data_IF_219583932272
#
_entry.id   IF_219583932272
#
_cell.length_a   1.000
_cell.length_b   1.000
_cell.length_c   1.000
_cell.angle_alpha   90.00
_cell.angle_beta   90.00
_cell.angle_gamma   90.00
#
_symmetry.space_group_name_H-M   'P 1'
#
loop_
_entity.id
_entity.type
_entity.pdbx_description
1 polymer ?
#
# COMPACT_ATOMS: atom_id res chain seq x y z
N UNK A 1 -6.12 11.19 -0.19
CA UNK A 1 -6.31 9.35 0.27
C UNK A 1 -5.62 8.84 -0.09
N UNK A 2 -4.85 8.48 -0.57
CA UNK A 2 -3.69 7.58 -1.68
C UNK A 2 -2.45 7.12 -0.67
N UNK A 3 -1.59 8.22 0.43
CA UNK A 3 -0.95 7.83 1.22
C UNK A 3 -0.89 6.89 2.17
N UNK A 4 -2.19 6.52 2.35
CA UNK A 4 -2.11 5.08 4.14
C UNK A 4 -2.09 4.13 2.84
N UNK A 5 -2.39 4.03 1.72
CA UNK A 5 -2.48 2.56 0.95
C UNK A 5 -0.71 2.20 0.68
N UNK A 6 -0.16 3.42 -0.04
CA UNK A 6 1.45 3.43 0.05
C UNK A 6 2.37 3.28 1.72
N UNK A 7 1.72 3.73 2.51
CA UNK A 7 2.93 3.41 3.97
C UNK A 7 2.38 2.19 4.50
N UNK A 8 1.19 1.29 4.18
CA UNK A 8 0.95 0.15 4.47
C UNK A 8 1.93 -1.06 3.71
N UNK A 9 1.88 -0.05 2.44
CA UNK A 9 2.76 -1.04 1.56
C UNK A 9 4.47 -1.20 1.96
N UNK A 10 4.88 0.30 2.71
CA UNK A 10 5.97 0.30 3.15
C UNK A 10 6.20 -0.55 4.35
N UNK A 11 5.09 -0.43 4.88
CA UNK A 11 4.88 -0.84 6.56
C UNK A 11 5.12 -2.58 5.98
N UNK A 12 4.33 -3.38 5.59
CA UNK A 12 4.82 -4.70 4.71
C UNK A 12 5.99 -5.27 4.76
N UNK A 13 6.60 -4.65 3.24
CA UNK A 13 7.62 -4.45 3.14
C UNK A 13 8.74 -4.51 4.22
N UNK A 14 8.45 -3.45 5.08
CA UNK A 14 9.67 -3.25 6.43
C UNK A 14 9.39 -4.12 7.39
N UNK A 15 8.45 -5.31 7.29
CA UNK A 15 8.41 -6.54 7.68
C UNK A 15 8.47 -7.23 7.39
N UNK A 16 9.09 -7.15 6.67
CA UNK A 16 10.10 -8.51 6.00
C UNK A 16 9.44 -9.53 4.57
N UNK A 17 8.28 -8.53 4.69
CA UNK A 17 7.12 -9.70 3.33
C UNK A 17 7.13 -8.33 2.06
N UNK A 18 8.12 -8.73 1.28
CA UNK A 18 9.02 -8.32 0.24
C UNK A 18 8.15 -7.85 -0.75
N UNK A 19 7.01 -8.66 -0.90
CA UNK A 19 5.84 -8.78 -2.09
C UNK A 19 4.68 -9.30 -0.82
N UNK A 20 4.09 -7.57 -0.89
CA UNK A 20 2.80 -7.45 -0.14
C UNK A 20 1.85 -7.94 -0.71
N UNK A 21 1.11 -8.58 -0.35
CA UNK A 21 -0.59 -9.06 -1.04
C UNK A 21 -1.38 -7.78 -0.76
N UNK A 22 -2.51 -7.77 -1.70
CA UNK A 22 -3.22 -6.46 -1.14
C UNK A 22 -4.48 -7.23 0.38
N UNK A 23 -4.11 -8.24 -0.04
CA UNK A 23 -4.95 -9.31 1.59
C UNK A 23 -4.38 -8.91 2.76
N UNK A 24 -2.83 -8.73 2.70
CA UNK A 24 -1.78 -8.55 3.96
C UNK A 24 -1.71 -6.47 4.14
N UNK A 25 -1.80 -5.88 3.22
CA UNK A 25 -2.07 -4.64 3.27
C UNK A 25 -3.46 -4.28 3.52
N UNK A 26 -4.36 -4.74 3.44
CA UNK A 26 -5.66 -4.53 3.85
C UNK A 26 -6.02 -5.65 5.39
N UNK A 27 -4.76 -6.06 5.90
CA UNK A 27 -5.04 -6.58 7.52
C UNK A 27 -4.30 -5.17 8.45
N UNK A 28 -3.15 -4.82 7.58
CA UNK A 28 -2.56 -3.25 8.58
C UNK A 28 -3.81 -2.31 8.07
N UNK A 29 -4.22 -1.79 7.31
CA UNK A 29 -4.84 -0.66 7.01
C UNK A 29 -6.12 -0.80 8.08
N UNK A 30 -6.79 -2.13 8.19
CA UNK A 30 -8.05 -2.53 8.86
C UNK A 30 -7.13 -2.23 10.62
N UNK A 31 -6.13 -2.60 11.12
CA UNK A 31 -5.73 -2.64 12.05
C UNK A 31 -4.95 -1.21 12.62
N UNK A 32 -5.13 0.00 11.65
CA UNK A 32 -5.08 1.48 11.84
C UNK A 32 -6.82 1.86 11.94
N UNK A 33 -7.72 1.17 11.64
CA UNK A 33 -9.15 1.64 11.98
C UNK A 33 -9.65 2.29 10.39
N UNK A 34 -8.89 2.40 9.69
CA UNK A 34 -9.47 3.28 7.85
C UNK A 34 -10.10 2.27 7.34
N UNK A 35 -11.17 3.02 6.45
CA UNK A 35 -11.59 2.19 5.76
C UNK A 35 -10.63 1.78 4.68
N UNK A 36 -10.63 0.57 4.04
CA UNK A 36 -10.25 -0.33 3.23
C UNK A 36 -10.56 -0.58 1.88
N UNK A 37 -10.39 0.34 0.92
CA UNK A 37 -11.52 0.39 -0.53
C UNK A 37 -10.45 -1.02 -1.03
N UNK A 38 -10.90 -1.75 -1.22
CA UNK A 38 -10.43 -3.08 -1.82
C UNK A 38 -10.22 -2.88 -3.87
N UNK A 39 -10.68 -2.03 -4.28
CA UNK A 39 -10.44 -1.38 -5.67
C UNK A 39 -8.83 -0.51 -5.50
N UNK A 40 -9.29 0.50 -4.45
CA UNK A 40 -8.22 0.95 -4.64
C UNK A 40 -7.03 0.40 -4.19
N UNK A 41 -6.82 -0.42 -3.77
CA UNK A 41 -5.73 -1.64 -2.89
C UNK A 41 -5.22 -2.25 -4.21
N UNK A 42 -6.23 -2.57 -5.16
CA UNK A 42 -5.86 -3.41 -6.31
C UNK A 42 -5.42 -2.39 -7.03
N UNK A 43 -5.90 -1.43 -7.48
CA UNK A 43 -5.28 -0.60 -8.11
C UNK A 43 -3.48 0.07 -8.26
N UNK A 44 -3.53 0.29 -6.42
CA UNK A 44 -2.42 0.71 -5.99
C UNK A 44 -1.15 -0.41 -6.02
N UNK A 45 -1.48 -1.96 -5.77
CA UNK A 45 -0.79 -2.97 -5.84
C UNK A 45 -0.47 -3.25 -7.37
N UNK A 46 -1.51 -2.83 -8.04
CA UNK A 46 -1.30 -3.01 -10.01
C UNK A 46 -0.09 -1.94 -10.19
N UNK A 47 -0.34 -0.92 -10.09
CA UNK A 47 0.42 0.31 -10.33
C UNK A 47 2.00 0.30 -9.54
N UNK A 48 2.12 -0.23 -8.34
CA UNK A 48 2.94 -0.57 -7.89
C UNK A 48 4.25 -1.50 -8.20
N UNK A 49 3.29 -2.58 -9.16
CA UNK A 49 4.23 -3.91 -10.08
C UNK A 49 4.75 -2.65 -11.10
N UNK A 50 6.60 -2.79 -10.74
CA UNK A 50 6.96 -1.76 -11.42
C UNK A 50 7.15 -0.73 -11.42
N UNK A 51 7.02 0.04 -10.49
CA UNK A 51 7.04 1.37 -9.83
C UNK A 51 7.52 1.39 -8.27
N UNK A 52 8.63 2.16 -8.21
CA UNK A 52 9.00 2.09 -6.77
C UNK A 52 8.22 2.74 -6.02
N UNK A 53 7.89 2.53 -4.70
CA UNK A 53 7.35 3.39 -3.55
C UNK A 53 7.60 5.07 -3.52
N UNK A 54 9.27 5.25 -3.50
CA UNK A 54 9.44 6.40 -4.18
C UNK A 54 9.17 7.05 -4.80
N UNK A 55 8.50 7.02 -6.22
CA UNK A 55 8.08 7.71 -7.31
C UNK A 55 6.37 7.84 -7.00
N UNK A 56 5.69 7.15 -6.12
CA UNK A 56 4.52 7.43 -5.79
C UNK A 56 4.34 8.52 -4.22
N UNK A 57 4.92 8.78 -3.84
CA UNK A 57 5.32 9.48 -2.60
C UNK A 57 5.39 10.84 -3.23
N UNK A 58 6.15 10.92 -4.28
CA UNK A 58 6.91 12.08 -4.91
C UNK A 58 5.96 12.60 -5.46
N UNK A 59 4.56 12.18 -6.32
CA UNK A 59 3.99 12.63 -6.99
C UNK A 59 2.87 13.17 -6.43
N UNK A 60 2.79 13.06 -4.92
CA UNK A 60 2.20 13.25 -4.19
C UNK A 60 1.70 14.46 -2.94
N UNK A 61 3.39 14.77 -2.68
CA UNK A 61 3.88 15.89 -2.48
C UNK A 61 3.53 17.22 -3.49
#
# INVERSE_FOLDING_TARGET
>A
MALKYVSSYLLAVASGNENPTAADLKKILDSVGSEVDTECLEGLVQAMKGKTVHEVSARIL
#
